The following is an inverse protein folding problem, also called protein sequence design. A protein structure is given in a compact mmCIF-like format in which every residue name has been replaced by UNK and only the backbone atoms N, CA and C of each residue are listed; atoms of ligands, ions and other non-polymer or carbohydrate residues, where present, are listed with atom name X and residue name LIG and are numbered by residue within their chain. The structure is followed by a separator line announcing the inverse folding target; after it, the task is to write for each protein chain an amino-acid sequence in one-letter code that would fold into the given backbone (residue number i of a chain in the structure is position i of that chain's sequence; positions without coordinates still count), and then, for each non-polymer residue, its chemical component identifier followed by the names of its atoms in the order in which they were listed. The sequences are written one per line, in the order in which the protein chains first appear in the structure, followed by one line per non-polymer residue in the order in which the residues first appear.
data_IF_996480601234
#
_entry.id   IF_996480601234
#
_cell.length_a   1.000
_cell.length_b   1.000
_cell.length_c   1.000
_cell.angle_alpha   90.00
_cell.angle_beta   90.00
_cell.angle_gamma   90.00
#
_symmetry.space_group_name_H-M   'P 1'
#
loop_
_entity.id
_entity.type
_entity.pdbx_description
1 polymer ?
#
# COMPACT_ATOMS: atom_id res chain seq x y z
N UNK A 1 -13.60 -2.41 17.18
CA UNK A 1 -14.07 -3.86 16.77
C UNK A 1 -14.82 -2.91 15.32
N UNK A 2 -14.30 -2.76 14.62
CA UNK A 2 -14.91 -2.91 13.10
C UNK A 2 -13.70 -3.80 12.18
N UNK A 3 -14.05 -4.67 12.38
CA UNK A 3 -13.93 -5.92 11.62
C UNK A 3 -14.70 -5.41 10.24
N UNK A 4 -14.44 -5.33 9.18
CA UNK A 4 -15.60 -5.30 7.76
C UNK A 4 -14.34 -5.12 7.06
N UNK A 5 -14.35 -6.62 6.20
CA UNK A 5 -14.75 -7.30 5.02
C UNK A 5 -14.70 -6.71 3.80
N UNK A 6 -13.89 -6.99 3.06
CA UNK A 6 -13.21 -7.06 1.68
C UNK A 6 -14.72 -6.91 0.94
N UNK A 7 -14.61 -6.14 0.12
CA UNK A 7 -15.28 -6.08 -1.34
C UNK A 7 -14.47 -6.38 -2.21
N UNK A 8 -14.79 -7.76 -2.78
CA UNK A 8 -14.07 -8.24 -3.72
C UNK A 8 -15.55 -8.16 -4.58
N UNK A 9 -15.33 -7.68 -5.69
CA UNK A 9 -15.78 -6.82 -7.06
C UNK A 9 -16.14 -5.66 -7.68
N UNK A 10 -14.90 -5.05 -8.06
CA UNK A 10 -14.80 -4.55 -9.81
C UNK A 10 -13.62 -4.03 -10.38
N UNK A 11 -13.78 -4.43 -11.58
CA UNK A 11 -11.81 -4.30 -12.01
C UNK A 11 -11.70 -2.54 -12.35
N UNK A 12 -10.39 -2.54 -12.58
CA UNK A 12 -10.04 -1.26 -13.31
C UNK A 12 -9.57 0.25 -12.94
N UNK A 13 -10.00 0.35 -11.80
CA UNK A 13 -9.29 1.43 -11.12
C UNK A 13 -8.46 1.56 -10.26
N UNK A 14 -6.88 1.99 -9.89
CA UNK A 14 -6.31 1.35 -8.56
C UNK A 14 -7.52 2.76 -7.06
N UNK A 15 -8.09 1.59 -6.94
CA UNK A 15 -8.80 2.53 -5.78
C UNK A 15 -7.38 2.20 -3.99
N UNK A 16 -6.44 3.40 -4.41
CA UNK A 16 -5.52 3.21 -3.51
C UNK A 16 -6.13 3.16 -1.96
N UNK A 17 -5.40 2.61 -1.29
CA UNK A 17 -5.78 2.13 0.18
C UNK A 17 -6.06 3.61 1.20
N UNK A 18 -7.03 3.85 1.57
CA UNK A 18 -7.48 5.30 2.62
C UNK A 18 -6.11 5.69 2.96
N UNK A 19 -5.04 4.92 3.40
CA UNK A 19 -3.87 5.83 4.31
C UNK A 19 -3.22 6.36 3.26
N UNK A 20 -3.61 6.92 1.99
CA UNK A 20 -2.42 7.37 1.33
C UNK A 20 -3.74 8.63 1.62
N UNK A 21 -4.00 9.20 2.03
CA UNK A 21 -4.79 10.41 2.71
C UNK A 21 -4.28 10.96 3.86
N UNK A 22 -3.43 9.95 4.14
CA UNK A 22 -2.87 10.49 5.96
C UNK A 22 -1.32 10.24 5.98
N UNK A 23 -0.49 8.83 6.31
CA UNK A 23 0.64 8.40 6.21
C UNK A 23 0.03 7.00 6.17
N UNK A 24 0.58 6.46 5.53
CA UNK A 24 0.67 4.93 5.14
C UNK A 24 2.24 4.24 5.63
N UNK A 25 2.17 2.70 6.37
CA UNK A 25 3.31 2.06 6.83
C UNK A 25 3.22 1.23 6.22
N UNK A 26 4.25 0.23 6.21
CA UNK A 26 4.01 -1.74 5.84
C UNK A 26 3.01 -2.18 6.88
N UNK A 27 2.63 -1.76 7.83
CA UNK A 27 1.82 -2.48 8.61
C UNK A 27 0.58 -2.13 8.48
N UNK A 28 0.31 -1.25 7.37
CA UNK A 28 -0.94 -0.81 6.73
C UNK A 28 -1.50 -1.69 5.70
N UNK A 29 0.00 -2.48 5.46
CA UNK A 29 -0.47 -3.71 4.12
C UNK A 29 -0.67 -5.25 4.71
N UNK A 30 -1.33 -6.05 3.66
CA UNK A 30 -1.11 -7.26 4.18
C UNK A 30 -0.33 -8.24 3.20
N UNK A 31 0.20 -7.78 2.24
CA UNK A 31 1.12 -8.06 1.17
C UNK A 31 1.74 -6.92 0.60
N UNK A 32 3.10 -7.78 0.31
CA UNK A 32 4.21 -6.39 -0.31
C UNK A 32 3.53 -6.31 -1.76
N UNK A 33 3.02 -6.72 -2.59
CA UNK A 33 2.02 -6.44 -3.66
C UNK A 33 0.69 -5.18 -3.61
N UNK A 34 0.04 -5.09 -2.27
CA UNK A 34 -0.47 -4.31 -1.84
C UNK A 34 0.32 -2.78 -1.45
N UNK A 35 1.70 -2.79 -1.00
CA UNK A 35 2.37 -1.62 -0.44
C UNK A 35 2.88 -1.33 -1.58
N UNK A 36 3.12 -2.23 -2.97
CA UNK A 36 3.84 -1.45 -4.40
C UNK A 36 3.05 -0.77 -5.08
N UNK A 37 1.74 -1.23 -4.59
CA UNK A 37 0.63 -0.26 -5.86
C UNK A 37 0.77 0.93 -5.22
N UNK A 38 0.46 1.72 -3.83
CA UNK A 38 1.00 2.81 -3.27
C UNK A 38 2.59 3.41 -3.65
N UNK A 39 3.52 2.52 -3.52
CA UNK A 39 4.79 3.13 -3.77
C UNK A 39 4.87 3.50 -5.59
N UNK A 40 4.27 2.72 -6.53
CA UNK A 40 3.95 2.92 -7.83
C UNK A 40 3.41 4.28 -8.26
N UNK A 41 2.27 4.63 -7.15
CA UNK A 41 1.09 5.51 -7.40
C UNK A 41 2.03 6.83 -6.81
N UNK A 42 3.21 6.65 -5.85
CA UNK A 42 3.83 8.03 -5.25
C UNK A 42 4.56 7.83 -5.17
N UNK A 43 5.17 8.97 -6.86
CA UNK A 43 6.67 9.34 -6.68
C UNK A 43 7.69 9.68 -5.47
N UNK A 44 8.45 9.61 -5.27
CA UNK A 44 9.75 9.68 -4.30
C UNK A 44 9.58 9.30 -3.04
N UNK A 45 8.53 8.28 -2.58
CA UNK A 45 7.99 7.32 -2.06
C UNK A 45 7.79 8.61 -0.52
N UNK A 46 6.79 9.32 -0.55
CA UNK A 46 6.68 10.06 0.86
C UNK A 46 6.26 9.33 2.28
N UNK A 47 5.58 8.48 2.13
CA UNK A 47 5.01 7.25 2.65
C UNK A 47 5.94 6.12 3.36
N UNK A 48 7.50 6.49 3.11
CA UNK A 48 8.51 5.67 3.49
C UNK A 48 8.00 4.19 3.37
N UNK A 49 7.66 3.71 2.52
CA UNK A 49 7.29 2.01 2.07
C UNK A 49 8.35 1.26 1.64
N UNK A 50 9.32 2.24 0.61
CA UNK A 50 10.72 1.82 0.48
C UNK A 50 11.58 2.77 0.77
N UNK A 51 11.82 2.24 2.16
CA UNK A 51 13.70 3.52 2.98
C UNK A 51 14.92 2.96 2.71
N UNK A 52 15.22 2.45 2.16
CA UNK A 52 16.39 1.51 1.11
C UNK A 52 16.99 1.71 -0.34
N UNK A 53 15.27 2.43 -0.99
CA UNK A 53 15.48 3.20 -2.51
C UNK A 53 15.59 2.03 -3.48
N UNK A 54 15.53 0.68 -3.11
CA UNK A 54 15.77 -0.35 -4.20
C UNK A 54 14.22 -0.15 -5.13
N UNK A 55 13.42 0.11 -5.35
CA UNK A 55 11.68 -0.11 -5.51
C UNK A 55 11.10 -0.85 -4.97
N UNK A 56 11.52 -1.75 -4.11
CA UNK A 56 9.90 -2.56 -3.92
C UNK A 56 9.66 -2.02 -2.50
N UNK A 57 8.99 -2.08 -2.34
CA UNK A 57 8.16 -1.88 -1.12
C UNK A 57 7.41 -3.27 -0.11
N UNK A 58 7.99 -2.16 1.44
CA UNK A 58 7.80 -3.32 2.27
C UNK A 58 8.03 -4.91 2.17
N UNK A 59 9.31 -4.79 1.46
CA UNK A 59 10.12 -5.81 1.49
C UNK A 59 9.80 -7.09 2.55
N UNK A 60 9.55 -6.85 3.72
CA UNK A 60 9.36 -7.86 4.71
C UNK A 60 7.82 -8.43 5.24
N UNK A 61 6.85 -8.12 3.96
CA UNK A 61 5.72 -8.65 3.83
C UNK A 61 5.39 -9.63 2.69
N UNK A 62 4.56 -10.53 3.06
CA UNK A 62 3.58 -11.70 2.52
C UNK A 62 4.14 -11.58 0.76
#
# INVERSE_FOLDING_TARGET
MVSNTTPISSPVQPELPNCVNSDCNCSDFSTQAEAQQVLDAFPGDPHRLDRDKDGIACESLP
#
